data_IF_566354765170
#
_entry.id   IF_566354765170
#
_cell.length_a   1.000
_cell.length_b   1.000
_cell.length_c   1.000
_cell.angle_alpha   90.00
_cell.angle_beta   90.00
_cell.angle_gamma   90.00
#
_symmetry.space_group_name_H-M   'P 1'
#
loop_
_entity.id
_entity.type
_entity.pdbx_description
1 polymer ?
#
# COMPACT_ATOMS: atom_id res chain seq x y z
N UNK A 1 -5.84 49.17 -39.39
CA UNK A 1 -6.24 49.17 -38.00
C UNK A 1 -6.71 48.16 -37.86
N UNK A 2 -5.97 47.47 -36.44
CA UNK A 2 -5.72 45.59 -35.59
C UNK A 2 -7.01 45.60 -34.93
N UNK A 3 -7.49 44.14 -35.39
CA UNK A 3 -8.77 43.18 -35.15
C UNK A 3 -9.12 43.25 -33.49
N UNK A 4 -7.64 43.26 -33.07
CA UNK A 4 -8.10 43.46 -31.26
C UNK A 4 -8.48 45.26 -30.82
N UNK A 5 -8.50 46.17 -31.53
CA UNK A 5 -9.17 47.45 -31.18
C UNK A 5 -10.37 47.89 -31.83
N UNK A 6 -10.80 47.38 -32.93
CA UNK A 6 -12.22 47.18 -33.11
C UNK A 6 -13.10 45.86 -31.96
N UNK A 7 -12.39 44.77 -31.37
CA UNK A 7 -13.24 43.72 -30.46
C UNK A 7 -13.17 44.71 -29.39
N UNK A 8 -12.18 45.41 -28.76
CA UNK A 8 -12.30 46.19 -27.72
C UNK A 8 -13.30 47.07 -27.45
N UNK A 9 -13.43 47.96 -28.35
CA UNK A 9 -14.04 48.94 -29.17
C UNK A 9 -16.28 48.52 -29.05
N UNK A 10 -16.18 47.48 -29.04
CA UNK A 10 -17.21 46.44 -29.48
C UNK A 10 -17.95 46.34 -27.78
N UNK A 11 -17.00 45.71 -27.43
CA UNK A 11 -17.09 45.14 -26.09
C UNK A 11 -17.54 47.08 -24.83
N UNK A 12 -16.58 47.87 -24.90
CA UNK A 12 -17.03 49.06 -24.15
C UNK A 12 -17.88 49.91 -24.66
N UNK A 13 -18.63 49.38 -25.88
CA UNK A 13 -19.46 50.36 -26.73
C UNK A 13 -21.23 49.72 -26.20
N UNK A 14 -21.17 48.48 -25.88
CA UNK A 14 -22.77 47.91 -25.45
C UNK A 14 -22.23 46.95 -23.83
N UNK A 15 -21.83 47.46 -22.76
CA UNK A 15 -21.75 46.92 -21.43
C UNK A 15 -22.58 46.01 -20.67
N UNK A 16 -23.42 46.48 -21.42
CA UNK A 16 -24.67 45.61 -20.50
C UNK A 16 -24.98 43.93 -21.30
N UNK A 17 -24.91 44.01 -22.67
CA UNK A 17 -24.38 42.67 -23.43
C UNK A 17 -23.06 42.10 -23.19
N UNK A 18 -22.01 42.71 -22.84
CA UNK A 18 -20.95 42.52 -22.67
C UNK A 18 -20.70 41.55 -21.26
N UNK A 19 -21.47 42.44 -20.31
CA UNK A 19 -21.37 41.98 -19.00
C UNK A 19 -22.20 40.81 -18.69
N UNK A 20 -23.81 40.61 -19.42
CA UNK A 20 -24.14 39.63 -19.42
C UNK A 20 -23.81 38.11 -20.48
N UNK A 21 -22.73 38.51 -21.48
CA UNK A 21 -22.00 37.27 -21.61
C UNK A 21 -20.73 37.15 -20.54
N UNK A 22 -20.08 37.87 -20.01
CA UNK A 22 -19.23 37.47 -19.44
C UNK A 22 -19.57 36.44 -17.67
N UNK A 23 -20.50 37.27 -17.61
CA UNK A 23 -21.73 36.48 -16.67
C UNK A 23 -21.91 35.06 -16.71
N UNK A 24 -22.27 34.74 -17.46
CA UNK A 24 -22.81 32.92 -17.84
C UNK A 24 -22.13 32.71 -18.36
N UNK A 25 -20.81 32.86 -18.83
CA UNK A 25 -19.05 32.16 -19.04
C UNK A 25 -19.07 31.23 -17.58
N UNK A 26 -18.80 32.83 -16.76
CA UNK A 26 -18.35 32.78 -15.45
C UNK A 26 -19.61 31.70 -14.62
N UNK A 27 -20.77 31.86 -15.04
CA UNK A 27 -21.07 30.64 -14.44
C UNK A 27 -21.26 29.29 -14.29
N UNK A 28 -21.38 28.97 -16.09
CA UNK A 28 -21.24 27.75 -16.54
C UNK A 28 -19.66 27.35 -16.20
N UNK A 29 -18.66 27.82 -16.17
CA UNK A 29 -17.11 27.96 -15.88
C UNK A 29 -17.50 27.53 -14.15
N UNK A 30 -17.84 28.19 -13.23
CA UNK A 30 -17.98 27.86 -11.72
C UNK A 30 -18.70 26.70 -11.43
N UNK A 31 -20.06 26.34 -11.91
CA UNK A 31 -21.01 25.17 -12.00
C UNK A 31 -19.92 24.04 -12.33
N UNK A 32 -19.40 24.01 -13.67
CA UNK A 32 -18.56 22.79 -13.65
C UNK A 32 -17.35 22.89 -13.21
N UNK A 33 -16.70 23.30 -12.81
CA UNK A 33 -15.49 23.99 -11.50
C UNK A 33 -15.98 22.33 -10.15
N UNK A 34 -17.04 23.39 -9.61
CA UNK A 34 -18.06 23.01 -8.57
C UNK A 34 -18.14 21.45 -8.64
N UNK A 35 -18.34 20.81 -10.00
CA UNK A 35 -18.87 19.28 -10.21
C UNK A 35 -17.66 18.11 -10.25
N UNK A 36 -16.45 19.51 -10.92
CA UNK A 36 -15.19 18.63 -10.52
C UNK A 36 -14.73 18.18 -9.42
N UNK A 37 -14.81 19.23 -8.73
CA UNK A 37 -14.35 19.53 -7.17
C UNK A 37 -14.68 18.63 -6.47
N UNK A 38 -16.68 18.52 -6.40
CA UNK A 38 -17.31 17.23 -5.62
C UNK A 38 -16.75 15.95 -5.92
N UNK A 39 -16.79 15.85 -7.36
CA UNK A 39 -16.38 14.32 -7.72
C UNK A 39 -15.02 13.85 -7.20
N UNK A 40 -14.15 15.27 -7.35
CA UNK A 40 -12.76 14.35 -6.74
C UNK A 40 -12.63 14.79 -5.33
N UNK A 41 -13.15 15.01 -4.72
CA UNK A 41 -13.96 15.27 -3.30
C UNK A 41 -14.41 14.22 -2.72
N UNK A 42 -15.55 12.95 -3.31
CA UNK A 42 -16.00 11.59 -3.11
C UNK A 42 -14.81 11.01 -2.89
N UNK A 43 -13.96 11.34 -4.22
CA UNK A 43 -13.31 10.37 -4.97
C UNK A 43 -11.96 10.10 -4.04
N UNK A 44 -11.42 10.91 -2.97
CA UNK A 44 -10.61 11.12 -2.35
C UNK A 44 -11.30 10.58 -1.21
N UNK A 45 -12.29 10.98 -0.87
CA UNK A 45 -13.15 10.10 0.75
C UNK A 45 -13.09 8.93 0.43
N UNK A 46 -13.50 8.38 -0.89
CA UNK A 46 -13.84 6.94 -0.88
C UNK A 46 -12.57 6.41 -0.76
N UNK A 47 -11.41 6.55 -1.42
CA UNK A 47 -10.13 6.28 -1.34
C UNK A 47 -9.77 6.11 0.55
N UNK A 48 -9.77 7.41 1.12
CA UNK A 48 -9.21 7.47 2.57
C UNK A 48 -10.40 5.96 3.02
N UNK A 49 -11.83 5.95 2.81
CA UNK A 49 -11.98 5.00 3.37
C UNK A 49 -12.45 3.44 2.90
N UNK A 50 -11.75 3.19 1.96
CA UNK A 50 -11.38 1.87 1.47
C UNK A 50 -9.50 1.64 2.35
N UNK A 51 -8.46 3.00 2.10
CA UNK A 51 -7.62 2.23 3.38
C UNK A 51 -8.02 2.13 4.71
N UNK A 52 -8.84 2.95 4.73
CA UNK A 52 -9.53 2.70 6.75
C UNK A 52 -9.94 1.59 6.87
N UNK A 53 -10.37 0.79 5.90
CA UNK A 53 -10.82 -0.54 6.09
C UNK A 53 -9.92 -1.47 5.58
N UNK A 54 -8.62 -1.16 5.41
CA UNK A 54 -7.79 -2.00 4.84
C UNK A 54 -7.23 -2.89 3.48
N UNK A 55 -8.07 -1.82 2.78
CA UNK A 55 -7.90 -2.00 1.40
C UNK A 55 -6.93 -1.55 0.79
N UNK A 56 -5.73 -1.94 0.16
CA UNK A 56 -4.79 -1.66 -0.89
C UNK A 56 -5.58 -1.45 -2.21
N UNK A 57 -5.27 -0.78 -3.09
CA UNK A 57 -5.82 -0.86 -4.35
C UNK A 57 -4.87 -0.59 -5.17
N UNK A 58 -4.61 -1.72 -6.01
CA UNK A 58 -3.39 -1.53 -7.35
C UNK A 58 -4.02 -2.01 -8.31
N UNK A 59 -3.51 -1.32 -9.24
CA UNK A 59 -4.77 -1.62 -10.78
C UNK A 59 -3.11 -2.01 -11.54
N UNK A 60 -3.56 -3.94 -12.19
CA UNK A 60 -2.87 -4.42 -12.46
C UNK A 60 -3.58 -4.34 -14.18
N UNK A 61 -2.70 -3.67 -15.11
CA UNK A 61 -3.17 -4.47 -16.09
C UNK A 61 -2.23 -5.84 -16.53
N UNK A 62 -3.13 -6.76 -16.25
CA UNK A 62 -2.87 -8.09 -16.43
C UNK A 62 -3.62 -8.75 -17.67
N UNK A 63 -3.42 -9.54 -18.99
CA UNK A 63 -4.09 -10.12 -19.76
C UNK A 63 -4.49 -11.02 -19.31
N UNK A 64 -4.28 -11.96 -17.62
CA UNK A 64 -4.47 -13.40 -16.97
C UNK A 64 -5.34 -13.12 -16.34
N UNK A 65 -6.33 -13.93 -16.05
CA UNK A 65 -7.77 -13.87 -15.42
C UNK A 65 -7.11 -14.08 -13.56
N UNK A 66 -7.86 -12.74 -12.72
CA UNK A 66 -7.74 -12.93 -11.45
C UNK A 66 -7.43 -13.43 -10.22
N UNK A 67 -8.45 -15.30 -11.17
CA UNK A 67 -8.48 -16.00 -10.13
C UNK A 67 -7.67 -17.34 -10.35
N UNK A 68 -6.84 -17.09 -11.40
CA UNK A 68 -5.42 -18.34 -11.37
C UNK A 68 -4.39 -17.47 -11.44
N UNK A 69 -3.50 -17.30 -10.58
CA UNK A 69 -2.17 -16.98 -10.38
C UNK A 69 -1.13 -18.03 -10.91
N UNK A 70 -0.91 -18.37 -11.65
CA UNK A 70 0.26 -19.43 -11.91
C UNK A 70 1.64 -18.52 -11.40
N UNK A 71 2.22 -19.45 -11.17
CA UNK A 71 3.99 -19.45 -10.65
C UNK A 71 4.53 -18.58 -12.34
N UNK A 72 5.32 -17.37 -12.00
CA UNK A 72 6.07 -17.09 -13.22
C UNK A 72 7.53 -17.71 -13.35
N UNK A 73 7.83 -18.56 -13.96
CA UNK A 73 9.28 -18.91 -14.03
C UNK A 73 10.16 -18.28 -14.04
N UNK A 74 11.37 -18.52 -13.35
CA UNK A 74 12.90 -17.83 -13.03
C UNK A 74 12.32 -16.47 -13.17
N UNK A 75 10.98 -15.82 -12.37
CA UNK A 75 10.81 -14.62 -11.51
C UNK A 75 11.66 -13.06 -11.49
N UNK A 76 12.89 -13.89 -10.56
CA UNK A 76 13.97 -13.24 -10.68
C UNK A 76 15.00 -12.79 -11.88
N UNK A 77 15.10 -13.77 -12.53
CA UNK A 77 16.16 -13.60 -13.69
C UNK A 77 14.91 -12.53 -14.87
N UNK A 78 13.71 -12.67 -14.67
CA UNK A 78 12.83 -11.79 -15.66
C UNK A 78 12.61 -10.52 -15.10
N UNK A 79 12.69 -10.26 -13.96
CA UNK A 79 12.88 -9.26 -13.29
C UNK A 79 14.10 -8.30 -13.33
N UNK A 80 15.42 -8.66 -13.20
CA UNK A 80 16.38 -8.43 -13.66
C UNK A 80 16.79 -7.88 -15.11
N UNK A 81 16.15 -8.40 -16.49
CA UNK A 81 15.84 -8.01 -17.51
C UNK A 81 15.03 -7.07 -17.84
N UNK A 82 13.98 -6.69 -17.00
CA UNK A 82 12.81 -5.73 -16.79
C UNK A 82 13.53 -4.24 -16.58
N UNK A 83 14.03 -4.93 -15.44
CA UNK A 83 15.04 -3.41 -14.68
C UNK A 83 15.93 -2.29 -15.50
N UNK A 84 16.54 -3.57 -16.93
CA UNK A 84 17.27 -2.45 -17.96
C UNK A 84 16.85 -2.24 -19.12
N UNK A 85 15.36 -1.54 -19.01
CA UNK A 85 14.66 -1.50 -19.92
C UNK A 85 13.89 0.39 -19.37
N UNK A 86 14.10 1.17 -20.21
CA UNK A 86 14.26 2.95 -20.40
C UNK A 86 13.00 2.88 -20.01
N UNK A 87 12.02 2.41 -20.20
CA UNK A 87 10.77 2.57 -20.18
C UNK A 87 9.81 1.83 -18.63
N UNK A 88 10.48 1.14 -17.72
CA UNK A 88 10.66 0.66 -16.63
C UNK A 88 11.17 1.20 -15.66
N UNK A 89 10.38 1.97 -14.55
CA UNK A 89 10.96 2.72 -13.38
C UNK A 89 11.23 1.92 -12.79
N UNK A 90 10.82 0.49 -12.33
CA UNK A 90 11.29 0.27 -11.24
C UNK A 90 11.06 -1.36 -11.34
N UNK A 91 11.35 -2.67 -10.96
CA UNK A 91 10.48 -4.12 -10.98
C UNK A 91 10.61 -4.88 -9.42
N UNK A 92 9.99 -5.18 -9.18
CA UNK A 92 9.43 -6.14 -7.90
C UNK A 92 9.06 -7.52 -8.04
N UNK A 93 9.70 -8.22 -7.13
CA UNK A 93 9.40 -9.61 -7.76
C UNK A 93 8.34 -10.07 -6.20
N UNK A 94 7.17 -10.41 -6.33
CA UNK A 94 6.02 -10.85 -4.62
C UNK A 94 5.77 -11.85 -5.00
N UNK A 95 6.27 -12.70 -4.18
CA UNK A 95 5.73 -14.41 -3.57
C UNK A 95 4.54 -13.84 -2.35
N UNK A 96 3.72 -14.63 -2.72
CA UNK A 96 2.66 -14.33 -1.86
C UNK A 96 2.87 -16.04 -1.14
N UNK A 97 2.35 -16.20 0.35
CA UNK A 97 2.56 -17.77 1.03
C UNK A 97 1.16 -17.64 2.07
N UNK A 98 0.26 -18.60 2.28
CA UNK A 98 -0.09 -18.98 3.52
C UNK A 98 0.51 -19.10 4.93
N UNK A 99 0.17 -18.66 5.38
CA UNK A 99 1.15 -18.89 7.11
C UNK A 99 0.24 -18.46 8.41
N UNK A 100 0.58 -19.33 9.40
CA UNK A 100 -0.10 -19.47 10.63
C UNK A 100 1.04 -18.81 11.49
N UNK A 101 0.03 -17.45 12.00
CA UNK A 101 1.38 -16.62 13.37
C UNK A 101 1.11 -17.90 14.14
N UNK A 102 1.53 -17.71 15.34
CA UNK A 102 1.46 -18.05 16.56
C UNK A 102 1.81 -16.59 17.59
N UNK A 103 1.84 -16.11 18.51
CA UNK A 103 1.57 -15.27 19.53
C UNK A 103 2.51 -16.43 20.32
N UNK A 104 3.48 -16.41 20.99
CA UNK A 104 4.72 -16.77 21.83
C UNK A 104 4.53 -15.97 22.99
N UNK A 105 4.01 -16.01 23.91
CA UNK A 105 3.86 -15.11 25.07
C UNK A 105 5.15 -15.33 26.12
N UNK A 106 5.32 -16.72 25.83
CA UNK A 106 6.52 -17.12 26.60
C UNK A 106 8.02 -17.03 26.65
N UNK A 107 8.62 -16.02 25.51
CA UNK A 107 10.26 -16.31 25.50
C UNK A 107 10.18 -14.54 26.02
N UNK A 108 10.23 -14.52 27.24
CA UNK A 108 10.73 -13.24 27.39
C UNK A 108 12.15 -13.57 26.97
N UNK A 109 12.66 -11.81 27.12
CA UNK A 109 13.98 -11.78 26.34
C UNK A 109 15.21 -12.66 27.33
N UNK A 110 15.00 -12.96 28.15
CA UNK A 110 15.98 -14.04 29.11
C UNK A 110 15.97 -15.38 29.11
N UNK A 111 16.48 -16.55 28.16
CA UNK A 111 16.38 -17.59 28.19
C UNK A 111 16.88 -18.81 27.48
N UNK A 112 18.20 -18.46 27.68
CA UNK A 112 19.18 -19.45 27.04
C UNK A 112 19.65 -19.69 28.57
N UNK A 113 19.67 -20.59 29.35
CA UNK A 113 19.92 -21.24 30.82
C UNK A 113 19.81 -22.88 30.56
N UNK A 114 20.51 -23.24 30.23
CA UNK A 114 20.60 -25.01 29.98
C UNK A 114 19.97 -26.08 30.72
N UNK A 115 19.34 -25.47 32.37
CA UNK A 115 18.98 -26.21 33.47
C UNK A 115 18.04 -25.64 33.83
N UNK A 116 16.59 -26.35 32.89
CA UNK A 116 15.24 -26.62 33.98
C UNK A 116 14.64 -27.87 33.42
N UNK A 117 14.41 -28.78 34.43
CA UNK A 117 13.74 -29.82 34.45
C UNK A 117 12.02 -29.57 34.11
N UNK A 118 11.07 -30.18 33.55
CA UNK A 118 10.05 -30.11 33.20
C UNK A 118 9.14 -29.78 33.68
N UNK A 119 8.51 -28.91 34.02
CA UNK A 119 7.34 -28.36 34.28
C UNK A 119 6.29 -28.03 33.33
N UNK A 120 5.59 -28.32 33.91
CA UNK A 120 3.98 -28.29 32.75
C UNK A 120 3.92 -26.81 32.28
N UNK A 121 3.38 -26.66 30.72
CA UNK A 121 3.32 -25.55 30.09
C UNK A 121 2.06 -25.42 30.91
N UNK A 122 1.90 -23.99 31.68
CA UNK A 122 0.41 -23.55 31.59
C UNK A 122 0.11 -22.97 30.44
N UNK A 123 -0.97 -22.68 30.00
CA UNK A 123 -1.69 -22.66 29.14
C UNK A 123 -2.38 -21.30 28.86
N UNK A 124 -0.66 -20.67 28.28
CA UNK A 124 -0.35 -19.79 27.50
C UNK A 124 -1.10 -19.39 26.31
N UNK A 125 -2.16 -18.53 25.96
CA UNK A 125 -3.35 -17.93 25.71
C UNK A 125 -2.72 -18.48 23.99
N UNK A 126 -3.10 -19.27 23.31
CA UNK A 126 -2.07 -19.16 21.85
C UNK A 126 -3.35 -19.22 20.88
N UNK A 127 -3.06 -17.68 20.72
CA UNK A 127 -3.84 -16.90 19.31
C UNK A 127 -3.07 -17.46 17.93
N UNK A 128 -3.85 -18.21 17.37
CA UNK A 128 -3.55 -18.67 16.01
C UNK A 128 -4.52 -17.79 15.11
N UNK A 129 -3.56 -17.34 13.67
CA UNK A 129 -4.58 -16.58 12.97
C UNK A 129 -3.56 -17.31 11.53
N UNK A 130 -4.99 -17.38 10.67
CA UNK A 130 -4.25 -17.70 9.39
C UNK A 130 -3.78 -16.61 8.47
N UNK A 131 -2.78 -16.20 8.29
CA UNK A 131 -2.36 -14.73 7.43
C UNK A 131 -1.64 -14.96 6.29
N UNK A 132 -2.04 -14.51 5.34
CA UNK A 132 -0.88 -14.28 4.01
C UNK A 132 0.27 -13.65 4.21
N UNK A 133 1.12 -14.66 3.77
CA UNK A 133 2.92 -14.11 3.93
C UNK A 133 3.08 -13.34 2.67
N UNK A 134 3.48 -12.29 2.51
CA UNK A 134 3.94 -12.16 1.20
C UNK A 134 5.83 -11.43 1.41
N UNK A 135 6.20 -11.94 0.45
CA UNK A 135 7.41 -12.03 0.51
C UNK A 135 7.92 -11.20 -0.64
N UNK A 136 9.10 -9.58 -0.93
CA UNK A 136 9.42 -8.83 -1.78
C UNK A 136 10.72 -8.75 -1.84
N UNK A 137 11.41 -8.78 -3.47
CA UNK A 137 12.69 -8.29 -3.09
C UNK A 137 12.79 -6.72 -2.81
N UNK A 138 14.17 -6.68 -2.42
CA UNK A 138 15.01 -5.74 -1.73
C UNK A 138 14.52 -4.52 -2.50
N UNK A 139 14.40 -4.28 -3.73
CA UNK A 139 14.05 -3.40 -4.72
C UNK A 139 12.61 -2.76 -3.99
N UNK A 140 11.94 -3.68 -4.29
CA UNK A 140 10.02 -3.25 -3.97
C UNK A 140 9.49 -2.68 -3.21
N UNK A 141 10.84 -3.02 -1.81
CA UNK A 141 9.97 -2.86 -0.58
C UNK A 141 10.16 -1.12 -0.30
N UNK A 142 10.70 -0.04 -0.64
CA UNK A 142 10.29 1.24 -0.33
C UNK A 142 8.67 1.59 -1.05
N UNK A 143 8.75 1.08 -1.77
CA UNK A 143 6.77 1.71 -2.30
C UNK A 143 5.63 0.19 -2.37
N UNK A 144 5.97 -0.97 -1.71
CA UNK A 144 4.85 -1.67 -1.73
C UNK A 144 4.27 -1.53 -0.05
N UNK A 145 4.57 -1.00 0.85
CA UNK A 145 4.07 -0.30 1.94
C UNK A 145 4.35 0.86 2.33
N UNK A 146 3.52 1.73 3.18
CA UNK A 146 4.22 2.90 3.69
C UNK A 146 3.67 2.26 5.35
N UNK A 147 5.52 2.66 6.31
CA UNK A 147 5.70 2.24 7.28
C UNK A 147 4.99 3.22 8.87
N UNK A 148 3.94 2.99 9.19
CA UNK A 148 3.90 3.73 10.01
C UNK A 148 4.03 3.60 11.55
N UNK A 149 4.85 2.66 11.86
CA UNK A 149 5.26 2.51 12.88
C UNK A 149 6.66 1.75 12.80
N UNK A 150 7.47 1.58 13.62
CA UNK A 150 9.26 0.86 13.59
C UNK A 150 9.82 1.46 12.46
N UNK A 151 10.55 0.18 11.78
CA UNK A 151 11.49 0.88 10.68
C UNK A 151 10.71 -0.27 9.46
N UNK A 152 11.60 0.20 8.24
CA UNK A 152 11.31 -0.86 7.40
C UNK A 152 11.95 -2.23 7.40
N UNK A 153 12.10 -3.05 6.48
CA UNK A 153 12.93 -4.41 6.56
C UNK A 153 14.68 -3.78 6.33
N UNK A 154 14.52 -2.94 5.37
CA UNK A 154 15.72 -2.57 4.87
C UNK A 154 17.00 -1.84 5.19
N UNK A 155 16.38 -1.11 6.60
CA UNK A 155 16.86 -0.62 7.59
C UNK A 155 17.47 -1.70 8.27
N UNK A 156 16.13 -2.66 8.44
CA UNK A 156 16.57 -3.71 9.52
C UNK A 156 17.25 -5.18 9.04
N UNK A 157 17.18 -5.01 8.04
CA UNK A 157 17.74 -6.68 7.26
C UNK A 157 19.39 -6.76 7.76
N UNK A 158 20.20 -5.86 8.18
CA UNK A 158 21.39 -6.06 8.19
C UNK A 158 21.75 -6.96 9.50
N UNK A 159 22.40 -8.31 9.23
CA UNK A 159 23.12 -9.15 10.38
C UNK A 159 22.15 -9.62 11.20
N UNK A 160 20.68 -9.57 11.36
CA UNK A 160 19.88 -10.08 12.73
C UNK A 160 19.76 -11.57 12.75
N UNK A 161 19.95 -12.28 13.53
CA UNK A 161 19.45 -13.71 14.15
C UNK A 161 18.12 -14.01 14.25
N UNK A 162 17.30 -12.87 14.08
CA UNK A 162 15.52 -12.98 13.83
C UNK A 162 15.36 -11.76 12.67
N UNK A 163 14.28 -12.56 11.39
CA UNK A 163 14.70 -11.76 10.57
C UNK A 163 13.10 -11.02 10.31
N UNK A 164 13.49 -9.33 10.05
CA UNK A 164 12.29 -8.70 10.47
C UNK A 164 11.21 -9.05 9.80
N UNK A 165 10.15 -8.59 10.46
CA UNK A 165 9.28 -8.65 9.53
C UNK A 165 8.37 -7.80 9.62
N UNK A 166 6.94 -6.99 8.62
CA UNK A 166 5.89 -5.95 8.58
C UNK A 166 4.94 -6.39 8.63
N UNK A 167 4.07 -5.94 10.04
CA UNK A 167 2.77 -6.61 9.83
C UNK A 167 1.89 -5.47 9.71
N UNK A 168 0.70 -6.04 9.04
CA UNK A 168 -0.52 -5.04 8.63
C UNK A 168 -1.09 -4.33 9.80
N UNK A 169 -1.46 -3.06 10.09
CA UNK A 169 -1.87 -2.17 11.67
C UNK A 169 -3.17 -3.16 12.32
N UNK A 170 -3.98 -3.83 11.06
CA UNK A 170 -5.02 -4.60 11.83
C UNK A 170 -4.32 -5.70 12.75
N UNK A 171 -3.66 -6.51 11.86
CA UNK A 171 -2.94 -8.00 12.19
C UNK A 171 -2.19 -7.49 13.28
N UNK A 172 -1.82 -6.19 13.78
CA UNK A 172 -0.72 -5.89 14.77
C UNK A 172 -1.74 -5.53 16.09
N UNK A 173 -2.99 -5.32 15.59
CA UNK A 173 -3.70 -4.36 17.10
C UNK A 173 -4.76 -6.14 17.28
N UNK A 174 -5.19 -6.80 16.44
CA UNK A 174 -5.42 -8.06 16.81
C UNK A 174 -4.57 -9.00 17.53
N UNK A 175 -3.38 -8.88 17.29
CA UNK A 175 -2.67 -9.88 18.03
C UNK A 175 -1.80 -8.92 19.14
N UNK A 176 -2.36 -8.12 19.52
CA UNK A 176 -1.38 -6.90 20.52
C UNK A 176 -0.16 -6.81 19.97
N UNK A 177 0.10 -6.56 18.90
CA UNK A 177 1.74 -6.36 18.63
C UNK A 177 2.26 -4.79 18.76
N UNK A 178 3.38 -4.56 19.08
CA UNK A 178 4.19 -3.22 19.15
C UNK A 178 5.36 -3.61 18.54
N UNK A 179 6.15 -2.70 18.09
CA UNK A 179 7.16 -2.49 17.40
C UNK A 179 8.17 -3.43 18.33
N UNK A 180 8.86 -4.55 17.94
CA UNK A 180 10.01 -5.06 18.68
C UNK A 180 9.58 -6.35 19.12
N UNK A 181 8.22 -6.66 19.63
CA UNK A 181 7.51 -7.81 19.92
C UNK A 181 7.88 -9.23 18.77
N UNK A 182 8.19 -10.23 19.31
CA UNK A 182 8.83 -11.52 18.57
C UNK A 182 7.24 -12.71 18.19
N UNK A 183 7.35 -12.91 17.14
CA UNK A 183 6.37 -13.75 16.67
C UNK A 183 7.29 -15.01 15.85
N UNK A 184 6.03 -15.98 16.15
CA UNK A 184 6.17 -17.66 15.39
C UNK A 184 5.72 -17.68 14.29
N UNK A 185 6.05 -17.74 12.95
CA UNK A 185 5.22 -17.73 11.80
C UNK A 185 5.85 -18.99 10.94
N UNK A 186 4.50 -19.60 11.13
CA UNK A 186 5.02 -21.22 9.96
C UNK A 186 4.06 -20.81 9.65
N UNK A 187 4.67 -21.61 8.10
CA UNK A 187 4.32 -21.31 6.72
C UNK A 187 3.97 -21.90 6.29
N UNK A 188 2.88 -22.45 5.48
CA UNK A 188 1.93 -23.07 5.27
C UNK A 188 2.45 -23.49 3.37
N UNK A 189 2.94 -24.70 3.24
CA UNK A 189 3.48 -24.58 1.89
C UNK A 189 2.49 -25.38 1.04
N UNK A 190 1.58 -24.54 0.34
CA UNK A 190 0.87 -25.25 -1.01
C UNK A 190 1.91 -26.26 -1.70
N UNK A 191 1.58 -27.59 -2.25
CA UNK A 191 2.40 -27.88 -2.84
C UNK A 191 1.99 -28.02 -4.15
#
# INVERSE_FOLDING_TARGET
>A
MTPRALAWRTITASPARAVLAVAGVAIIGALLFDMLLLSRGLLLSFRDLLESAGYDVRVVASESFPVVRLPVPRASALAAQLEGLPEVQEVAVVRTDRANVTLDTSIPDQAFSPDRTQEEPTTGQRSSQDVTLVSVSSAAERRAWQVVRGRGLAEAASGLARPPLLVSRRLAKDLDLSPGSTVMVRVVLAG
#
